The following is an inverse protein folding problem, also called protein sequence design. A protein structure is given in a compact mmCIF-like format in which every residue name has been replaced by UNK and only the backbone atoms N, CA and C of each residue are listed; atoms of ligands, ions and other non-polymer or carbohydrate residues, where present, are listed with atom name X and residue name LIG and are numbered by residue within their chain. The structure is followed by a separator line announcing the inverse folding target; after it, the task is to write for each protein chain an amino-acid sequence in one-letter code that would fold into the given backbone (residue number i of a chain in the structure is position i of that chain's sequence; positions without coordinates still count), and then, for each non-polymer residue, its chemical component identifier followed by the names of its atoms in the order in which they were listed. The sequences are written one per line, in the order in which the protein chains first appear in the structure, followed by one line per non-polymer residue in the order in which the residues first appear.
data_IF_189389056382
#
_entry.id   IF_189389056382
#
_cell.length_a   1.000
_cell.length_b   1.000
_cell.length_c   1.000
_cell.angle_alpha   90.00
_cell.angle_beta   90.00
_cell.angle_gamma   90.00
#
_symmetry.space_group_name_H-M   'P 1'
#
loop_
_entity.id
_entity.type
_entity.pdbx_description
1 polymer ?
#
# COMPACT_ATOMS: atom_id res chain seq x y z
N UNK A 1 -9.54 2.11 18.72
CA UNK A 1 -8.18 1.68 18.83
C UNK A 1 -6.79 1.67 17.86
N UNK A 2 -6.89 0.33 16.87
CA UNK A 2 -6.25 0.36 16.01
C UNK A 2 -5.67 1.52 15.17
N UNK A 3 -6.85 2.15 14.49
CA UNK A 3 -6.80 3.55 13.96
C UNK A 3 -5.63 4.57 14.78
N UNK A 4 -6.17 4.10 15.99
CA UNK A 4 -4.86 5.47 16.49
C UNK A 4 -3.57 4.90 16.61
N UNK A 5 -3.21 3.74 16.69
CA UNK A 5 -2.53 2.69 16.72
C UNK A 5 -1.59 3.08 15.53
N UNK A 6 -2.13 3.37 14.49
CA UNK A 6 -1.94 3.67 13.07
C UNK A 6 -1.46 5.15 12.97
N UNK A 7 -2.40 6.28 13.43
CA UNK A 7 -1.87 7.17 13.21
C UNK A 7 -0.93 7.35 13.99
N UNK A 8 -1.11 7.01 15.34
CA UNK A 8 0.73 7.22 15.74
C UNK A 8 1.69 6.68 15.57
N UNK A 9 1.76 5.27 14.53
CA UNK A 9 2.75 4.73 14.32
C UNK A 9 3.31 5.79 12.83
N UNK A 10 2.09 6.55 12.10
CA UNK A 10 2.84 7.08 10.76
C UNK A 10 2.80 8.52 11.10
N UNK A 11 2.40 9.02 11.93
CA UNK A 11 2.48 10.55 12.21
C UNK A 11 3.77 10.49 13.25
N UNK A 12 4.10 9.88 14.28
CA UNK A 12 5.05 10.00 15.13
C UNK A 12 6.20 9.26 15.03
N UNK A 13 6.13 7.75 14.47
CA UNK A 13 7.28 7.65 14.51
C UNK A 13 7.86 7.17 12.89
N UNK A 14 6.80 7.76 11.91
CA UNK A 14 7.08 8.30 10.23
C UNK A 14 7.55 6.81 10.13
N UNK A 15 6.61 5.47 10.50
CA UNK A 15 6.82 4.79 9.20
C UNK A 15 6.41 4.61 8.30
N UNK A 16 6.62 4.19 6.90
CA UNK A 16 5.72 4.29 5.52
C UNK A 16 4.09 3.22 6.22
N UNK A 17 3.21 3.89 5.51
CA UNK A 17 1.79 3.34 5.70
C UNK A 17 1.85 1.91 5.57
N UNK A 18 2.38 1.29 4.69
CA UNK A 18 2.20 0.30 4.55
C UNK A 18 2.61 -0.87 5.69
N UNK A 19 3.61 -0.60 6.41
CA UNK A 19 4.48 -0.82 7.13
C UNK A 19 3.84 -0.46 8.70
N UNK A 20 3.17 0.25 9.13
CA UNK A 20 2.21 0.72 9.81
C UNK A 20 1.08 0.02 10.18
N UNK A 21 0.45 -0.15 8.48
CA UNK A 21 -0.93 -1.35 8.55
C UNK A 21 -0.38 -2.60 8.87
N UNK A 22 0.42 -2.93 8.26
CA UNK A 22 1.48 -4.47 8.59
C UNK A 22 1.06 -4.43 10.18
N UNK A 23 2.24 -3.22 10.85
CA UNK A 23 2.13 -3.46 12.17
C UNK A 23 0.95 -3.69 13.29
N UNK A 24 0.21 -2.64 13.09
CA UNK A 24 -1.32 -2.42 13.16
C UNK A 24 -1.95 -3.89 13.53
N UNK A 25 -2.15 -4.58 12.01
CA UNK A 25 -2.82 -5.60 11.46
C UNK A 25 -2.27 -6.39 12.37
N UNK A 26 -0.80 -7.08 12.75
CA UNK A 26 -0.62 -7.38 14.07
C UNK A 26 -1.22 -7.55 15.73
N UNK A 27 -0.64 -5.86 15.72
CA UNK A 27 -1.39 -5.83 17.38
C UNK A 27 -2.75 -6.23 17.32
N UNK A 28 -3.40 -5.64 16.45
CA UNK A 28 -4.90 -5.81 16.34
C UNK A 28 -5.75 -7.24 16.59
N UNK A 29 -4.97 -7.75 15.52
CA UNK A 29 -4.95 -9.17 15.56
C UNK A 29 -5.21 -10.27 16.79
N UNK A 30 -3.44 -9.76 17.36
CA UNK A 30 -3.27 -10.73 18.43
C UNK A 30 -4.10 -9.97 19.48
N UNK A 31 -4.63 -9.02 19.59
CA UNK A 31 -5.47 -8.42 20.98
C UNK A 31 -7.10 -9.09 20.28
N UNK A 32 -7.44 -9.40 19.13
CA UNK A 32 -8.82 -9.72 18.88
C UNK A 32 -8.37 -11.17 19.67
N UNK A 33 -7.47 -11.83 19.88
CA UNK A 33 -7.40 -13.39 20.19
C UNK A 33 -7.25 -14.26 19.07
N UNK A 34 -6.66 -13.65 17.92
CA UNK A 34 -6.26 -14.76 16.87
C UNK A 34 -5.14 -15.40 16.58
N UNK A 35 -4.87 -16.41 16.93
CA UNK A 35 -3.43 -17.42 17.47
C UNK A 35 -2.57 -16.92 15.80
N UNK A 36 -1.30 -17.04 16.49
CA UNK A 36 -0.59 -16.42 15.89
C UNK A 36 -0.36 -17.16 14.72
N UNK A 37 -0.81 -18.56 14.79
CA UNK A 37 -0.86 -19.64 14.08
C UNK A 37 -1.96 -19.33 12.56
N UNK A 38 -2.91 -18.92 13.40
CA UNK A 38 -3.97 -18.05 12.20
C UNK A 38 -3.48 -16.61 11.56
N UNK A 39 -2.28 -15.82 12.13
CA UNK A 39 -1.95 -14.87 11.11
C UNK A 39 -1.33 -14.78 10.24
N UNK A 40 0.00 -15.71 10.88
CA UNK A 40 1.28 -16.11 9.93
C UNK A 40 0.96 -17.63 9.14
N UNK A 41 0.22 -18.45 9.46
CA UNK A 41 0.29 -19.54 8.88
C UNK A 41 1.12 -20.64 9.70
N UNK A 42 0.50 -21.86 9.79
CA UNK A 42 1.37 -22.82 10.33
C UNK A 42 2.63 -23.19 9.22
N UNK A 43 4.02 -23.02 9.59
CA UNK A 43 5.33 -23.67 8.59
C UNK A 43 4.74 -25.17 8.18
N UNK A 44 4.32 -25.58 8.84
CA UNK A 44 3.61 -27.02 8.36
C UNK A 44 2.98 -27.12 7.73
N UNK A 45 1.85 -26.55 7.17
CA UNK A 45 0.97 -26.81 6.26
C UNK A 45 0.39 -26.12 5.22
N UNK A 46 1.27 -26.56 4.17
CA UNK A 46 1.85 -26.30 2.76
C UNK A 46 0.37 -25.45 2.20
N UNK A 47 -0.67 -25.36 2.45
CA UNK A 47 -1.96 -24.89 1.65
C UNK A 47 -2.69 -23.81 2.54
N UNK A 48 -2.20 -23.14 4.04
CA UNK A 48 -3.40 -22.19 4.76
C UNK A 48 -2.34 -21.48 4.42
N UNK A 49 -2.83 -19.69 3.25
CA UNK A 49 -2.27 -18.84 3.06
C UNK A 49 -2.45 -17.63 4.43
N UNK A 50 -1.88 -17.27 4.96
CA UNK A 50 -2.06 -16.75 6.16
C UNK A 50 -3.19 -15.27 6.54
N UNK A 51 -3.91 -14.88 6.70
CA UNK A 51 -4.82 -13.95 7.18
C UNK A 51 -4.49 -12.63 6.57
N UNK A 52 -3.05 -12.81 7.00
CA UNK A 52 -2.03 -11.30 6.71
C UNK A 52 -1.79 -11.08 4.91
N UNK A 53 -1.45 -12.40 4.52
CA UNK A 53 -0.92 -12.35 3.29
C UNK A 53 -2.85 -12.61 2.48
N UNK A 54 -3.68 -13.26 3.02
CA UNK A 54 -4.96 -13.12 2.28
C UNK A 54 -5.28 -11.46 1.85
N UNK A 55 -5.68 -11.09 3.04
CA UNK A 55 -6.38 -9.54 3.01
C UNK A 55 -5.17 -8.31 2.25
N UNK A 56 -3.31 -8.82 2.61
CA UNK A 56 -2.76 -7.50 1.80
C UNK A 56 -2.71 -8.19 0.48
N UNK A 57 -2.86 -9.59 -0.32
CA UNK A 57 -2.78 -10.47 -0.86
C UNK A 57 -3.14 -9.32 -2.06
N UNK A 58 -5.47 -9.55 -1.75
CA UNK A 58 -6.53 -8.99 -1.94
C UNK A 58 -5.73 -7.31 -3.12
N UNK A 59 -5.48 -6.73 -1.88
CA UNK A 59 -5.53 -5.29 -1.90
C UNK A 59 -4.19 -4.50 -2.78
N UNK A 60 -3.28 -5.64 -2.95
CA UNK A 60 -1.75 -5.52 -4.03
C UNK A 60 -2.61 -5.73 -4.85
N UNK A 61 -2.85 -6.71 -5.08
CA UNK A 61 -3.62 -7.63 -6.81
C UNK A 61 -4.27 -6.77 -7.26
N UNK A 62 -5.27 -6.02 -7.02
CA UNK A 62 -5.73 -4.58 -6.94
C UNK A 62 -5.48 -3.59 -7.68
N UNK A 63 -4.33 -3.05 -6.64
CA UNK A 63 -3.73 -2.12 -6.80
C UNK A 63 -2.50 -2.45 -7.40
N UNK A 64 -1.48 -3.42 -7.46
CA UNK A 64 -0.98 -3.43 -8.29
C UNK A 64 -0.76 -3.32 -9.91
N UNK A 65 -2.00 -3.52 -10.07
CA UNK A 65 -1.99 -3.20 -11.77
C UNK A 65 -2.04 -1.61 -12.13
N UNK A 66 -2.75 -1.28 -11.31
CA UNK A 66 -3.71 0.12 -11.27
C UNK A 66 -2.20 1.43 -11.09
N UNK A 67 -1.51 0.47 -10.26
CA UNK A 67 0.00 1.39 -9.82
C UNK A 67 1.00 0.74 -11.03
N UNK A 68 0.96 -0.21 -11.41
CA UNK A 68 2.11 -0.71 -12.25
C UNK A 68 1.82 0.02 -13.77
N UNK A 69 0.37 -0.18 -14.21
CA UNK A 69 0.13 0.36 -16.06
C UNK A 69 0.55 2.17 -15.32
N UNK A 70 -0.28 3.01 -14.34
CA UNK A 70 0.06 4.41 -13.92
C UNK A 70 1.41 4.47 -14.28
N UNK A 71 2.26 3.81 -13.80
CA UNK A 71 3.72 3.81 -13.84
C UNK A 71 4.36 3.88 -15.01
N UNK A 72 3.93 2.82 -15.67
CA UNK A 72 4.36 2.77 -16.98
C UNK A 72 4.12 3.79 -18.10
N UNK A 73 3.02 4.26 -17.74
CA UNK A 73 2.12 5.27 -18.75
C UNK A 73 3.15 6.82 -17.97
N UNK A 74 2.78 6.94 -16.95
CA UNK A 74 4.13 8.03 -16.78
C UNK A 74 5.07 7.76 -17.04
N UNK A 75 6.10 6.87 -16.85
CA UNK A 75 7.11 6.48 -17.47
C UNK A 75 7.10 7.06 -19.23
N UNK A 76 6.76 6.15 -20.25
CA UNK A 76 6.18 6.68 -21.35
C UNK A 76 6.14 8.29 -21.47
N UNK A 77 5.26 9.30 -20.56
CA UNK A 77 4.53 10.04 -20.55
C UNK A 77 6.18 11.48 -20.32
N UNK A 78 7.16 10.74 -19.35
CA UNK A 78 8.29 11.46 -19.25
C UNK A 78 9.13 11.06 -20.30
N UNK A 79 9.63 10.45 -21.45
CA UNK A 79 10.19 10.21 -22.24
C UNK A 79 10.34 10.72 -23.30
N UNK A 80 8.64 10.88 -23.75
CA UNK A 80 7.91 11.14 -24.81
C UNK A 80 8.12 12.53 -24.72
N UNK A 81 8.42 13.36 -23.50
CA UNK A 81 8.34 14.36 -23.38
C UNK A 81 6.93 15.62 -23.24
N UNK A 82 5.81 14.13 -23.81
CA UNK A 82 4.74 14.82 -23.27
C UNK A 82 4.44 15.42 -21.89
N UNK A 83 4.52 14.91 -20.63
CA UNK A 83 4.33 15.85 -19.56
C UNK A 83 4.87 16.78 -19.39
N UNK A 84 5.64 17.68 -20.27
CA UNK A 84 6.42 18.86 -20.39
C UNK A 84 5.58 19.79 -21.58
N UNK A 85 5.46 19.09 -22.52
CA UNK A 85 4.06 20.18 -23.15
C UNK A 85 2.99 19.75 -22.17
N UNK A 86 2.72 19.11 -21.69
CA UNK A 86 1.15 19.34 -21.10
C UNK A 86 1.31 20.47 -20.29
N UNK A 87 2.31 20.50 -19.49
CA UNK A 87 2.70 21.31 -18.28
C UNK A 87 3.12 22.61 -18.70
N UNK A 88 3.85 23.06 -19.59
CA UNK A 88 3.77 24.20 -20.66
C UNK A 88 2.47 24.78 -21.73
N UNK A 89 1.72 23.75 -21.56
CA UNK A 89 0.36 24.28 -22.48
C UNK A 89 -0.72 24.83 -21.06
N UNK A 90 -0.38 24.32 -20.06
CA UNK A 90 -1.18 24.58 -18.89
C UNK A 90 -1.10 25.61 -18.10
N UNK A 91 0.42 26.11 -18.49
CA UNK A 91 1.16 27.48 -17.67
C UNK A 91 0.59 28.36 -18.65
N UNK A 92 0.31 28.00 -20.19
CA UNK A 92 0.03 29.25 -20.90
C UNK A 92 -1.46 29.68 -20.88
N UNK A 93 -2.52 28.69 -20.43
CA UNK A 93 -3.73 29.20 -20.25
C UNK A 93 -4.23 29.50 -18.87
N UNK A 94 -3.39 29.19 -17.76
CA UNK A 94 -3.81 29.79 -16.85
C UNK A 94 -2.51 30.50 -15.70
N UNK A 95 -1.56 30.62 -16.15
CA UNK A 95 -0.32 31.02 -15.97
C UNK A 95 -0.19 32.80 -16.53
N UNK A 96 -1.33 33.51 -16.99
CA UNK A 96 -1.48 34.85 -17.68
C UNK A 96 -2.34 35.52 -16.68
#
# INVERSE_FOLDING_TARGET
IGIALLLFLIIKVRLQPFVALLAVSIAVGLLAGLSVTELFGTVQKSDAVSTIESGMGGILGHVAIIIGLGTMLGAILEVSGGAQVLASRLLGLFGE
#
